data_IF_136423542967
#
_entry.id   IF_136423542967
#
_cell.length_a   1.000
_cell.length_b   1.000
_cell.length_c   1.000
_cell.angle_alpha   90.00
_cell.angle_beta   90.00
_cell.angle_gamma   90.00
#
_symmetry.space_group_name_H-M   'P 1'
#
loop_
_entity.id
_entity.type
_entity.pdbx_description
1 polymer ?
#
# COMPACT_ATOMS: atom_id res chain seq x y z
N UNK A 1 20.13 -5.80 12.95
CA UNK A 1 19.34 -6.39 13.47
C UNK A 1 20.05 -7.89 13.88
N UNK A 2 20.18 -9.13 14.71
CA UNK A 2 20.41 -10.46 13.98
C UNK A 2 19.25 -10.67 14.74
N UNK A 3 19.14 -12.22 13.96
CA UNK A 3 17.68 -12.97 13.90
C UNK A 3 18.23 -14.55 13.98
N UNK A 4 17.75 -15.23 14.64
CA UNK A 4 18.38 -16.62 14.70
C UNK A 4 16.78 -17.59 14.40
N UNK A 5 16.45 -18.37 14.40
CA UNK A 5 16.08 -19.67 13.59
C UNK A 5 14.92 -20.00 14.82
N UNK A 6 13.71 -19.98 14.84
CA UNK A 6 13.04 -20.51 15.66
C UNK A 6 11.88 -21.57 14.65
N UNK A 7 10.93 -22.21 16.18
CA UNK A 7 10.45 -23.41 16.21
C UNK A 7 9.19 -23.60 15.55
N UNK A 8 8.53 -22.83 16.14
CA UNK A 8 7.27 -22.23 15.75
C UNK A 8 7.03 -21.15 16.25
N UNK A 9 5.47 -20.24 15.91
CA UNK A 9 4.77 -19.08 16.27
C UNK A 9 3.75 -19.15 16.92
N UNK A 10 3.08 -18.35 18.02
CA UNK A 10 1.86 -18.70 18.75
C UNK A 10 1.93 -17.62 19.27
N UNK A 11 0.23 -17.37 19.03
CA UNK A 11 -0.36 -16.10 20.01
C UNK A 11 -1.54 -15.49 19.12
N UNK A 12 -1.93 -14.15 19.29
CA UNK A 12 -2.77 -13.20 18.53
C UNK A 12 -2.10 -11.87 18.67
N UNK A 13 -2.16 -11.29 17.52
CA UNK A 13 -1.45 -10.29 17.08
C UNK A 13 -2.23 -9.34 17.01
N UNK A 14 -2.27 -8.45 17.47
CA UNK A 14 -2.80 -6.88 16.67
C UNK A 14 -1.71 -6.13 16.00
N UNK A 15 -1.90 -5.85 14.91
CA UNK A 15 -1.57 -5.05 13.75
C UNK A 15 -1.37 -3.82 13.80
N UNK A 16 -0.73 -2.93 13.73
CA UNK A 16 -1.10 -1.53 13.02
C UNK A 16 -2.26 -1.10 11.82
N UNK A 17 -3.07 -0.13 11.97
CA UNK A 17 -3.61 0.47 10.72
C UNK A 17 -2.93 0.29 9.38
N UNK A 18 -3.91 0.29 8.24
CA UNK A 18 -3.61 -0.18 7.12
C UNK A 18 -2.64 1.36 6.78
N UNK A 19 -2.28 1.43 6.58
CA UNK A 19 -1.03 2.85 5.72
C UNK A 19 -2.23 3.66 4.95
N UNK A 20 -2.78 2.26 3.78
CA UNK A 20 -2.62 3.48 2.58
C UNK A 20 -4.64 3.45 3.18
N UNK A 21 -5.19 3.38 4.04
CA UNK A 21 -6.28 3.34 4.26
C UNK A 21 -6.23 4.69 5.30
N UNK A 22 -5.22 4.73 6.11
CA UNK A 22 -4.74 5.75 7.11
C UNK A 22 -4.99 7.14 6.36
N UNK A 23 -3.51 6.84 5.44
CA UNK A 23 -3.30 8.20 4.21
C UNK A 23 -4.85 8.79 3.94
N UNK A 24 -5.56 8.35 3.46
CA UNK A 24 -7.03 8.57 2.53
C UNK A 24 -8.06 8.84 3.81
N UNK A 25 -7.85 8.31 5.26
CA UNK A 25 -8.75 9.08 6.44
C UNK A 25 -8.37 10.15 6.47
N UNK A 26 -6.79 10.53 6.95
CA UNK A 26 -6.75 12.21 7.04
C UNK A 26 -6.73 12.81 6.22
N UNK A 27 -6.35 12.70 4.76
CA UNK A 27 -6.71 13.61 3.88
C UNK A 27 -8.73 13.58 3.46
N UNK A 28 -9.19 12.57 3.22
CA UNK A 28 -10.46 12.63 3.19
C UNK A 28 -11.60 13.16 4.35
N UNK A 29 -10.78 13.10 5.59
CA UNK A 29 -11.22 13.50 6.95
C UNK A 29 -11.09 15.49 7.11
N UNK A 30 -10.20 15.66 6.40
CA UNK A 30 -9.30 16.83 6.34
C UNK A 30 -10.07 17.70 5.67
N UNK A 31 -10.72 17.43 4.23
CA UNK A 31 -11.77 17.90 2.98
C UNK A 31 -13.46 17.86 3.71
N UNK A 32 -13.40 17.07 4.73
CA UNK A 32 -14.88 16.74 5.55
C UNK A 32 -15.21 18.12 5.87
N UNK A 33 -16.76 18.65 6.58
CA UNK A 33 -17.13 19.16 7.39
C UNK A 33 -17.42 18.89 9.14
N UNK A 34 -16.87 19.30 10.08
CA UNK A 34 -16.87 18.58 11.21
C UNK A 34 -15.56 18.00 11.47
N UNK A 35 -16.00 17.32 12.89
CA UNK A 35 -13.82 16.70 13.37
C UNK A 35 -14.34 15.13 13.03
N UNK A 36 -13.77 14.55 12.65
CA UNK A 36 -13.65 12.93 12.71
C UNK A 36 -12.30 12.47 13.90
N UNK A 37 -13.28 11.26 14.04
CA UNK A 37 -12.38 10.71 15.44
C UNK A 37 -12.02 9.54 14.31
N UNK A 38 -10.31 9.53 14.34
CA UNK A 38 -9.78 7.92 13.45
C UNK A 38 -9.16 6.88 14.32
N UNK A 39 -9.84 5.81 14.43
CA UNK A 39 -9.34 5.01 15.69
C UNK A 39 -8.44 3.71 14.76
N UNK A 40 -7.14 3.15 15.34
CA UNK A 40 -6.33 2.53 14.87
C UNK A 40 -5.71 2.97 13.67
N UNK A 41 -5.17 3.88 13.85
CA UNK A 41 -4.11 5.00 12.52
C UNK A 41 -3.01 4.16 12.70
N UNK A 42 -2.32 4.31 11.34
CA UNK A 42 -0.71 3.66 11.30
C UNK A 42 -0.36 4.76 11.80
N UNK A 43 0.65 3.43 12.55
CA UNK A 43 2.28 4.46 13.62
C UNK A 43 3.26 4.83 12.42
N UNK A 44 3.06 4.31 10.83
CA UNK A 44 4.13 4.73 10.20
C UNK A 44 4.61 6.36 10.00
N UNK A 45 6.05 6.41 9.42
CA UNK A 45 6.57 7.60 9.25
C UNK A 45 5.83 7.92 8.10
N UNK A 46 5.03 7.44 6.87
CA UNK A 46 4.81 8.09 5.85
C UNK A 46 3.50 8.65 6.52
N UNK A 47 2.62 8.13 7.47
CA UNK A 47 1.26 8.75 7.60
C UNK A 47 1.84 9.45 8.34
N UNK A 48 2.87 9.96 9.32
CA UNK A 48 2.88 10.89 9.92
C UNK A 48 3.64 12.03 8.68
N UNK A 49 3.85 12.40 7.87
CA UNK A 49 4.33 13.27 6.85
C UNK A 49 2.64 13.45 6.38
N UNK A 50 1.97 12.98 6.05
CA UNK A 50 0.92 13.38 5.57
C UNK A 50 0.28 14.28 6.56
N UNK A 51 -0.03 13.82 7.94
CA UNK A 51 -0.68 14.61 8.94
C UNK A 51 -0.13 16.04 9.31
N UNK A 52 1.72 15.88 9.23
CA UNK A 52 2.37 16.92 8.88
C UNK A 52 2.07 18.53 8.15
N UNK A 53 1.78 17.57 6.84
CA UNK A 53 1.37 17.85 5.45
C UNK A 53 -0.15 18.87 5.81
N UNK A 54 -0.65 18.19 5.98
CA UNK A 54 -2.40 18.90 6.29
C UNK A 54 -2.11 19.98 7.50
N UNK A 55 -1.15 19.59 8.69
CA UNK A 55 -0.94 20.75 9.91
C UNK A 55 -0.62 22.12 8.83
N UNK A 56 0.23 21.87 8.17
CA UNK A 56 0.99 23.09 7.83
C UNK A 56 0.25 23.91 6.75
N UNK A 57 -1.06 23.09 6.31
CA UNK A 57 -2.36 23.71 5.28
C UNK A 57 -3.00 24.18 6.14
N UNK A 58 -2.77 24.14 7.50
CA UNK A 58 -4.12 25.03 8.24
C UNK A 58 -5.09 23.84 9.32
N UNK A 59 -4.86 22.63 8.89
CA UNK A 59 -5.74 21.78 9.61
C UNK A 59 -5.51 21.26 11.15
N UNK A 60 -6.49 21.35 11.97
CA UNK A 60 -6.16 20.95 13.25
C UNK A 60 -6.16 19.57 13.43
N UNK A 61 -5.22 18.79 14.04
CA UNK A 61 -4.84 17.54 14.10
C UNK A 61 -4.75 17.27 15.51
N UNK A 62 -4.98 16.56 16.17
CA UNK A 62 -4.99 15.94 17.40
C UNK A 62 -4.56 14.83 17.75
N UNK A 63 -3.48 13.61 18.06
CA UNK A 63 -3.07 12.61 17.78
C UNK A 63 -2.88 11.67 19.40
N UNK A 64 -3.84 11.05 19.67
CA UNK A 64 -3.63 10.37 21.03
C UNK A 64 -3.64 8.75 20.63
N UNK A 65 -2.29 8.15 21.25
CA UNK A 65 -1.56 7.13 20.32
C UNK A 65 -1.75 6.92 19.21
N UNK A 66 -2.74 5.53 19.12
CA UNK A 66 -3.27 5.56 17.21
C UNK A 66 -4.50 5.86 17.03
N UNK A 67 -4.70 6.86 17.90
CA UNK A 67 -6.09 7.75 17.55
C UNK A 67 -6.03 8.68 17.34
N UNK A 68 -6.35 9.43 15.54
CA UNK A 68 -6.06 10.43 15.71
C UNK A 68 -7.56 11.55 15.22
N UNK A 69 -7.52 12.68 15.34
CA UNK A 69 -8.68 13.48 15.29
C UNK A 69 -8.34 14.41 14.69
N UNK A 70 -8.64 14.47 13.42
CA UNK A 70 -8.96 15.85 12.27
C UNK A 70 -10.30 16.54 12.08
N UNK A 71 -10.03 18.14 12.68
CA UNK A 71 -11.65 19.48 12.53
C UNK A 71 -11.10 18.79 11.10
N UNK A 72 -11.78 18.92 9.64
CA UNK A 72 -11.80 19.27 8.48
C UNK A 72 -12.26 20.59 7.98
N UNK A 73 -12.47 21.24 7.22
CA UNK A 73 -11.88 22.71 6.90
C UNK A 73 -12.63 22.76 5.38
N UNK A 74 -13.20 21.34 5.03
CA UNK A 74 -13.94 21.56 3.87
C UNK A 74 -12.51 21.68 2.04
N UNK A 75 -13.31 21.36 1.23
CA UNK A 75 -12.83 21.29 0.56
C UNK A 75 -11.74 22.69 -0.37
N UNK A 76 -12.48 23.39 0.33
CA UNK A 76 -11.51 24.62 -0.04
C UNK A 76 -11.33 25.33 1.78
N UNK A 77 -11.14 24.96 2.27
CA UNK A 77 -10.58 25.85 3.56
C UNK A 77 -9.45 25.47 3.94
N UNK A 78 -8.60 24.65 3.28
CA UNK A 78 -6.94 25.07 3.36
C UNK A 78 -6.56 26.43 3.26
N UNK A 79 -5.16 26.55 3.94
CA UNK A 79 -4.63 27.68 4.08
C UNK A 79 -3.09 27.67 3.24
N UNK A 80 -2.58 28.36 2.70
CA UNK A 80 -1.70 28.49 2.10
C UNK A 80 -0.62 28.19 2.82
N UNK A 81 0.27 27.38 2.50
CA UNK A 81 1.42 27.37 3.73
C UNK A 81 2.66 27.96 3.73
N UNK A 82 3.25 27.95 4.91
CA UNK A 82 4.35 29.01 5.21
C UNK A 82 5.83 28.84 4.79
N UNK A 83 5.69 27.34 4.55
CA UNK A 83 6.52 26.62 3.79
C UNK A 83 6.88 25.60 3.15
N UNK A 84 7.59 24.98 2.46
CA UNK A 84 7.48 23.65 1.17
C UNK A 84 6.84 22.10 2.71
N UNK A 85 5.88 21.85 1.77
CA UNK A 85 5.36 20.63 2.12
C UNK A 85 6.14 19.31 2.31
N UNK A 86 6.60 19.12 3.29
CA UNK A 86 8.05 17.50 3.31
C UNK A 86 6.86 16.73 3.15
N UNK A 87 6.71 15.83 2.46
CA UNK A 87 6.26 14.17 2.00
C UNK A 87 7.03 13.32 2.82
N UNK A 88 8.36 13.25 3.30
CA UNK A 88 9.91 12.19 3.79
C UNK A 88 9.87 11.73 2.70
N UNK A 89 9.64 9.99 2.78
CA UNK A 89 9.82 9.05 1.66
C UNK A 89 8.38 9.17 0.98
N UNK A 90 7.10 9.25 1.47
CA UNK A 90 5.78 8.75 1.53
C UNK A 90 5.30 9.38 -0.20
N UNK A 91 5.56 7.92 -0.87
CA UNK A 91 5.07 8.71 -2.68
C UNK A 91 3.29 8.57 -2.27
N UNK A 92 2.95 8.20 -0.92
CA UNK A 92 1.27 8.09 -1.78
C UNK A 92 1.11 10.02 -0.84
N UNK A 93 1.34 10.08 0.01
CA UNK A 93 1.45 11.49 0.71
C UNK A 93 1.57 12.93 -0.57
N UNK A 94 2.73 12.63 -1.34
CA UNK A 94 2.42 13.58 -2.72
C UNK A 94 1.78 13.53 -3.74
N UNK A 95 1.34 12.13 -4.24
CA UNK A 95 0.59 12.11 -5.00
C UNK A 95 -1.16 12.56 -4.78
N UNK A 96 -1.39 11.92 -3.25
CA UNK A 96 -3.00 12.31 -3.16
C UNK A 96 -3.13 13.85 -2.70
N UNK A 97 -2.09 14.48 -2.06
CA UNK A 97 -2.42 15.60 -1.72
C UNK A 97 -2.27 16.47 -3.43
N UNK A 98 -1.18 16.30 -4.02
CA UNK A 98 -1.43 17.16 -5.46
C UNK A 98 -2.75 17.28 -5.62
N UNK A 99 -3.38 16.04 -5.94
CA UNK A 99 -5.31 16.09 -6.38
C UNK A 99 -5.67 17.43 -5.32
N UNK A 100 -5.60 17.36 -4.36
CA UNK A 100 -6.11 18.56 -3.42
C UNK A 100 -5.49 19.54 -3.40
N UNK A 101 -4.18 19.62 -3.52
CA UNK A 101 -3.46 20.87 -3.77
C UNK A 101 -4.14 21.57 -5.33
N UNK A 102 -4.39 20.80 -6.21
CA UNK A 102 -4.79 21.13 -7.56
C UNK A 102 -5.73 21.88 -7.47
N UNK A 103 -6.59 21.94 -6.73
CA UNK A 103 -8.15 22.73 -6.50
C UNK A 103 -7.84 23.22 -5.45
N UNK A 104 -7.28 24.61 -5.15
CA UNK A 104 -6.95 25.33 -3.88
C UNK A 104 -6.77 26.87 -5.05
N UNK A 105 -6.57 28.10 -4.50
CA UNK A 105 -6.36 29.15 -4.89
C UNK A 105 -5.17 29.73 -4.58
N UNK A 106 -4.16 29.16 -4.18
CA UNK A 106 -2.94 29.43 -3.90
C UNK A 106 -1.87 28.03 -4.05
N UNK A 107 -0.54 28.87 -4.45
CA UNK A 107 0.72 27.73 -5.09
C UNK A 107 1.08 27.58 -3.62
N UNK A 108 1.31 26.17 -3.83
CA UNK A 108 2.29 25.23 -2.99
C UNK A 108 3.48 24.17 -3.90
N UNK A 109 4.58 23.90 -2.96
CA UNK A 109 5.38 23.06 -3.25
C UNK A 109 5.56 21.92 -2.15
N UNK A 110 5.41 20.87 -2.76
CA UNK A 110 5.94 19.66 -2.15
C UNK A 110 7.06 19.25 -2.57
N UNK A 111 8.05 19.04 -1.56
CA UNK A 111 9.32 18.60 -1.16
C UNK A 111 9.32 16.86 -0.47
N UNK A 112 10.35 15.78 -0.71
CA UNK A 112 10.34 14.79 0.10
C UNK A 112 11.92 14.41 0.04
N UNK A 113 12.45 13.00 0.76
CA UNK A 113 13.91 12.70 0.90
C UNK A 113 14.70 12.19 -0.73
N UNK A 114 15.78 12.02 -0.15
CA UNK A 114 16.07 11.45 -1.74
C UNK A 114 15.79 10.48 -2.25
N UNK A 115 15.35 9.38 -1.85
CA UNK A 115 14.38 8.78 -2.29
C UNK A 115 13.33 8.31 -3.35
N UNK A 116 12.16 10.00 -2.37
CA UNK A 116 11.17 10.19 -3.02
C UNK A 116 11.69 10.88 -4.19
N UNK A 117 12.79 12.11 -3.97
CA UNK A 117 12.94 12.89 -5.13
C UNK A 117 13.51 12.44 -6.42
N UNK A 118 13.65 10.73 -6.68
CA UNK A 118 14.02 10.27 -7.69
C UNK A 118 13.07 9.41 -8.57
N UNK A 119 11.47 9.96 -7.78
CA UNK A 119 10.54 9.01 -8.49
C UNK A 119 9.69 10.27 -9.33
N UNK A 120 9.14 9.28 -10.34
CA UNK A 120 8.80 10.37 -11.21
C UNK A 120 6.95 10.75 -10.86
N UNK A 121 6.99 12.16 -10.67
CA UNK A 121 5.73 12.75 -10.64
C UNK A 121 4.50 13.06 -12.15
N UNK A 122 5.36 11.97 -13.08
CA UNK A 122 4.38 12.47 -14.41
C UNK A 122 3.08 12.35 -14.18
N UNK A 123 2.68 10.94 -13.91
CA UNK A 123 1.25 10.10 -13.70
C UNK A 123 0.39 10.91 -13.15
N UNK A 124 0.75 11.88 -12.48
CA UNK A 124 -0.07 12.89 -11.91
C UNK A 124 -0.21 13.85 -12.31
N UNK A 125 0.65 14.65 -12.59
CA UNK A 125 1.22 15.77 -13.18
C UNK A 125 0.36 16.32 -14.69
N UNK A 126 0.00 14.73 -15.60
CA UNK A 126 -0.78 14.81 -16.39
C UNK A 126 -2.04 14.94 -16.45
N UNK A 127 -2.60 14.36 -15.19
CA UNK A 127 -4.27 14.76 -15.75
C UNK A 127 -4.61 15.56 -14.89
N UNK A 128 -4.09 16.26 -14.12
CA UNK A 128 -3.98 17.41 -12.77
C UNK A 128 -3.79 18.64 -14.11
N UNK A 129 -2.99 18.69 -14.99
CA UNK A 129 -2.46 19.72 -15.97
C UNK A 129 -3.95 19.52 -16.94
N UNK A 130 -4.26 18.32 -17.69
CA UNK A 130 -6.12 18.42 -18.23
C UNK A 130 -6.95 18.87 -17.21
N UNK A 131 -6.84 18.81 -16.05
CA UNK A 131 -7.89 19.73 -14.74
C UNK A 131 -7.64 21.31 -14.91
N UNK A 132 -6.41 21.87 -15.80
CA UNK A 132 -6.46 23.40 -15.78
C UNK A 132 -5.90 23.75 -14.53
N UNK A 133 -4.96 22.95 -13.49
CA UNK A 133 -3.87 23.14 -12.77
C UNK A 133 -2.27 23.00 -13.54
N UNK A 134 -1.33 24.15 -12.60
CA UNK A 134 0.02 24.77 -13.37
C UNK A 134 0.89 23.53 -12.78
N UNK A 135 1.88 23.19 -13.38
CA UNK A 135 3.06 22.50 -12.34
C UNK A 135 4.49 23.03 -12.57
N UNK A 136 5.02 23.47 -11.50
CA UNK A 136 6.91 23.02 -12.33
C UNK A 136 7.16 22.08 -11.57
N UNK A 137 8.34 21.59 -11.66
CA UNK A 137 9.06 20.54 -11.46
C UNK A 137 10.36 20.50 -11.63
N UNK A 138 11.37 19.58 -11.05
CA UNK A 138 12.74 19.19 -11.60
C UNK A 138 12.74 18.51 -12.82
N UNK A 139 13.99 18.54 -13.35
CA UNK A 139 13.88 17.35 -14.61
C UNK A 139 13.67 16.02 -14.61
N UNK A 140 12.93 15.35 -15.30
CA UNK A 140 12.38 14.53 -15.40
C UNK A 140 11.08 14.31 -14.63
N UNK A 141 10.17 15.34 -14.64
CA UNK A 141 8.75 15.23 -13.43
C UNK A 141 9.43 14.74 -12.21
N UNK A 142 9.69 15.56 -11.57
CA UNK A 142 10.32 14.81 -10.08
C UNK A 142 10.30 16.22 -9.09
N UNK A 143 10.47 15.37 -7.71
CA UNK A 143 11.06 16.97 -6.66
C UNK A 143 11.95 17.72 -7.05
N UNK A 144 12.10 19.13 -6.33
CA UNK A 144 10.30 19.67 -5.78
C UNK A 144 9.27 19.54 -6.74
N UNK A 145 7.88 20.00 -6.43
CA UNK A 145 6.83 19.56 -7.16
C UNK A 145 6.45 21.18 -7.12
N UNK A 146 6.34 22.14 -7.58
CA UNK A 146 5.28 23.69 -7.38
C UNK A 146 3.86 23.11 -7.91
N UNK A 147 2.99 23.59 -7.59
CA UNK A 147 1.36 23.05 -8.34
C UNK A 147 0.55 24.58 -8.17
N UNK A 148 0.51 25.09 -9.13
CA UNK A 148 -0.04 26.35 -8.86
C UNK A 148 -1.51 26.25 -8.99
N UNK A 149 -2.24 26.08 -7.96
CA UNK A 149 -3.94 25.36 -7.95
C UNK A 149 -4.66 26.72 -8.70
N UNK A 150 -6.33 25.82 -9.34
CA UNK A 150 -7.40 26.47 -9.93
C UNK A 150 -8.08 25.99 -8.89
N UNK A 151 -9.21 26.88 -8.37
CA UNK A 151 -11.10 26.41 -8.17
C UNK A 151 -11.74 27.62 -8.75
N UNK A 152 -13.11 26.82 -9.46
CA UNK A 152 -12.90 25.51 -10.09
C UNK A 152 -12.06 24.85 -10.71
N UNK A 153 -11.83 23.56 -10.77
CA UNK A 153 -10.64 22.37 -11.55
C UNK A 153 -11.75 22.42 -12.95
N UNK A 154 -11.16 21.80 -13.59
CA UNK A 154 -12.03 21.62 -15.47
C UNK A 154 -12.19 19.91 -15.00
N UNK A 155 -13.50 19.54 -15.07
CA UNK A 155 -13.72 17.85 -14.91
C UNK A 155 -13.36 17.63 -16.20
N UNK A 156 -12.97 16.43 -15.92
CA UNK A 156 -11.96 15.47 -17.15
C UNK A 156 -12.53 14.16 -17.01
N UNK A 157 -12.17 13.54 -18.26
CA UNK A 157 -12.68 11.92 -18.32
C UNK A 157 -10.94 11.31 -18.78
N UNK A 158 -10.47 10.57 -17.69
CA UNK A 158 -8.98 10.07 -17.70
C UNK A 158 -8.77 8.61 -18.19
N UNK A 159 -8.53 8.40 -18.76
CA UNK A 159 -7.76 6.81 -18.97
C UNK A 159 -6.36 6.34 -18.21
N UNK A 160 -6.50 5.49 -17.45
CA UNK A 160 -5.39 5.42 -16.79
C UNK A 160 -4.71 4.24 -17.49
N UNK A 161 -3.36 4.55 -18.00
CA UNK A 161 -2.26 3.77 -19.25
C UNK A 161 -2.19 2.54 -18.39
N UNK A 162 -1.86 2.09 -17.09
CA UNK A 162 -1.60 1.11 -16.03
C UNK A 162 -2.68 1.21 -14.55
N UNK A 163 -3.30 0.04 -14.34
CA UNK A 163 -3.60 0.44 -13.09
C UNK A 163 -2.96 0.81 -11.62
N UNK A 164 -3.59 2.25 -11.62
CA UNK A 164 -2.91 2.44 -10.30
C UNK A 164 -3.59 3.55 -9.34
N UNK A 165 -3.86 2.78 -7.79
CA UNK A 165 -4.97 3.31 -6.98
C UNK A 165 -4.22 4.62 -6.55
N UNK A 166 -3.33 4.81 -6.82
CA UNK A 166 -2.55 6.54 -6.19
C UNK A 166 -2.93 7.24 -7.04
N UNK A 167 -2.85 7.18 -9.36
CA UNK A 167 -3.33 8.13 -10.03
C UNK A 167 -4.60 8.71 -9.74
N UNK A 168 -5.43 7.37 -9.38
CA UNK A 168 -7.37 7.14 -9.75
C UNK A 168 -7.38 7.88 -8.47
N UNK A 169 -6.82 8.12 -7.28
CA UNK A 169 -6.87 8.36 -6.08
C UNK A 169 -6.72 10.00 -6.24
N UNK A 170 -5.83 10.20 -6.81
CA UNK A 170 -5.26 11.92 -6.84
C UNK A 170 -6.38 12.49 -7.54
N UNK A 171 -7.05 12.00 -9.33
CA UNK A 171 -7.71 12.26 -9.75
C UNK A 171 -9.28 12.73 -9.08
N UNK A 172 -9.67 11.42 -8.41
CA UNK A 172 -10.91 11.73 -7.29
C UNK A 172 -10.97 12.50 -6.57
N UNK A 173 -9.74 12.96 -5.63
CA UNK A 173 -9.63 13.97 -4.71
C UNK A 173 -9.61 15.23 -5.75
N UNK A 174 -9.06 15.54 -6.76
CA UNK A 174 -9.08 16.54 -7.74
C UNK A 174 -10.51 16.94 -8.35
N UNK A 175 -11.20 16.05 -8.44
CA UNK A 175 -12.74 15.72 -9.19
C UNK A 175 -13.90 16.58 -7.74
N UNK A 176 -13.46 16.13 -6.90
CA UNK A 176 -14.17 16.69 -5.82
C UNK A 176 -14.38 18.54 -6.07
N UNK A 177 -13.13 19.32 -6.48
CA UNK A 177 -13.04 20.54 -6.66
C UNK A 177 -13.31 21.18 -8.10
N UNK A 178 -13.55 19.81 -8.86
CA UNK A 178 -14.08 20.03 -10.32
C UNK A 178 -15.31 20.75 -10.35
N UNK A 179 -15.59 21.24 -11.86
CA UNK A 179 -17.01 21.81 -12.20
C UNK A 179 -18.00 20.76 -13.05
N UNK A 180 -18.46 19.50 -11.93
CA UNK A 180 -19.07 18.96 -13.28
C UNK A 180 -18.58 17.43 -12.77
N UNK A 181 -18.77 16.22 -13.67
CA UNK A 181 -18.46 14.88 -12.93
C UNK A 181 -17.03 14.43 -13.86
N UNK A 182 -15.78 14.10 -12.58
CA UNK A 182 -15.13 13.65 -13.27
C UNK A 182 -14.86 12.36 -13.11
N UNK A 183 -14.32 11.54 -14.24
CA UNK A 183 -14.15 10.08 -14.61
C UNK A 183 -12.93 9.59 -14.71
N UNK A 184 -12.53 8.53 -14.11
CA UNK A 184 -11.47 7.84 -14.24
C UNK A 184 -11.58 6.14 -15.17
N UNK A 185 -11.26 5.83 -15.88
CA UNK A 185 -11.20 4.26 -16.59
C UNK A 185 -10.20 3.93 -16.48
N UNK A 186 -9.95 2.89 -15.92
CA UNK A 186 -8.80 1.50 -15.67
C UNK A 186 -8.99 1.03 -16.97
N UNK A 187 -7.53 0.56 -16.75
CA UNK A 187 -6.96 -0.01 -17.74
C UNK A 187 -8.19 -1.64 -18.32
N UNK A 188 -8.21 -2.04 -18.97
CA UNK A 188 -8.81 -3.17 -19.58
C UNK A 188 -8.81 -4.28 -18.42
N UNK A 189 -9.39 -5.21 -17.88
CA UNK A 189 -9.36 -6.46 -16.91
C UNK A 189 -10.00 -7.64 -17.29
N UNK A 190 -9.78 -8.55 -17.29
CA UNK A 190 -10.54 -10.18 -17.60
C UNK A 190 -11.66 -10.59 -16.59
N UNK A 191 -11.97 -9.65 -15.60
CA UNK A 191 -12.01 -9.57 -14.83
C UNK A 191 -13.06 -8.82 -14.29
N UNK A 192 -14.75 -9.11 -13.65
CA UNK A 192 -15.35 -7.93 -13.57
C UNK A 192 -15.08 -7.50 -12.06
N UNK A 193 -14.18 -7.01 -11.81
CA UNK A 193 -13.98 -6.42 -10.56
C UNK A 193 -12.30 -5.18 -10.36
N UNK A 194 -12.39 -4.40 -9.24
CA UNK A 194 -11.57 -3.32 -9.47
C UNK A 194 -10.11 -3.98 -9.88
N UNK A 195 -9.36 -2.96 -10.65
CA UNK A 195 -8.06 -3.27 -11.05
C UNK A 195 -7.22 -2.74 -10.44
N UNK A 196 -7.57 -1.90 -9.34
CA UNK A 196 -6.52 -1.79 -8.47
C UNK A 196 -7.43 -1.00 -6.97
N UNK A 197 -6.60 -0.74 -5.87
CA UNK A 197 -7.02 -0.75 -4.46
C UNK A 197 -8.16 0.12 -4.62
N UNK A 198 -9.28 -0.03 -4.22
CA UNK A 198 -10.21 1.17 -3.89
C UNK A 198 -10.92 1.49 -2.76
N UNK A 199 -9.78 1.86 -1.77
CA UNK A 199 -9.95 2.95 -0.32
C UNK A 199 -10.61 3.83 -0.91
N UNK A 200 -10.54 4.40 -1.37
CA UNK A 200 -10.39 6.10 -1.57
C UNK A 200 -12.21 5.89 -2.56
N UNK A 201 -12.71 5.87 -3.09
CA UNK A 201 -14.23 4.80 -3.60
C UNK A 201 -15.14 4.90 -2.44
N UNK A 202 -14.81 3.64 -1.50
CA UNK A 202 -15.43 3.30 -0.34
C UNK A 202 -15.62 4.23 0.84
N UNK A 203 -14.29 5.02 0.89
CA UNK A 203 -14.28 5.79 1.74
C UNK A 203 -15.16 7.26 1.57
N UNK A 204 -14.82 7.70 0.23
CA UNK A 204 -15.71 9.02 -0.23
C UNK A 204 -17.36 8.47 -0.16
N UNK A 205 -17.38 7.64 -0.68
CA UNK A 205 -19.34 6.60 -0.28
C UNK A 205 -19.73 6.71 1.50
N UNK A 206 -18.58 6.43 2.28
CA UNK A 206 -18.80 6.62 3.19
C UNK A 206 -19.20 7.55 3.98
N UNK A 207 -18.34 9.22 3.50
CA UNK A 207 -18.12 10.32 3.80
C UNK A 207 -19.23 10.74 3.14
N UNK A 208 -20.09 10.53 2.24
CA UNK A 208 -21.28 10.99 1.45
C UNK A 208 -21.16 11.43 0.31
N UNK A 209 -20.02 11.33 -0.18
CA UNK A 209 -19.70 12.24 -1.81
C UNK A 209 -21.10 11.45 -2.50
N UNK A 210 -20.67 11.65 -3.62
CA UNK A 210 -21.45 11.01 -4.83
C UNK A 210 -20.36 10.40 -6.02
N UNK A 211 -20.40 9.10 -5.69
CA UNK A 211 -19.52 8.45 -5.91
C UNK A 211 -20.16 7.40 -7.09
N UNK A 212 -20.17 7.07 -7.96
CA UNK A 212 -20.33 5.71 -8.80
C UNK A 212 -19.20 5.18 -9.51
N UNK A 213 -20.05 3.82 -9.04
CA UNK A 213 -18.48 2.73 -9.86
C UNK A 213 -19.59 1.95 -11.25
N UNK A 214 -18.99 2.02 -12.54
CA UNK A 214 -19.46 1.02 -13.69
C UNK A 214 -18.80 0.04 -13.45
N UNK A 215 -19.12 -1.05 -14.06
CA UNK A 215 -18.22 -1.83 -15.61
C UNK A 215 -18.60 -1.78 -16.73
N UNK A 216 -18.13 -1.48 -17.76
CA UNK A 216 -18.71 -1.53 -19.16
C UNK A 216 -18.21 -2.59 -19.64
N UNK A 217 -18.38 -3.69 -20.28
CA UNK A 217 -18.21 -4.71 -20.82
C UNK A 217 -18.31 -4.40 -22.23
N UNK A 218 -16.97 -5.29 -22.97
CA UNK A 218 -16.06 -5.46 -24.12
C UNK A 218 -16.41 -6.22 -24.91
N UNK A 219 -16.01 -6.86 -25.65
CA UNK A 219 -15.26 -8.00 -26.43
C UNK A 219 -14.04 -8.76 -25.80
N UNK A 220 -13.21 -7.82 -25.07
CA UNK A 220 -12.03 -8.48 -24.42
C UNK A 220 -12.22 -8.36 -23.06
N UNK A 221 -13.06 -7.95 -22.40
CA UNK A 221 -13.28 -7.84 -20.60
C UNK A 221 -14.10 -6.39 -20.68
N UNK A 222 -13.88 -6.27 -19.46
CA UNK A 222 -14.05 -4.98 -18.65
C UNK A 222 -13.38 -3.98 -18.55
N UNK A 223 -14.13 -2.48 -18.73
CA UNK A 223 -13.16 -1.63 -18.14
C UNK A 223 -14.27 -0.83 -16.83
N UNK A 224 -13.48 -0.68 -15.71
CA UNK A 224 -14.04 -0.20 -14.45
C UNK A 224 -13.89 1.46 -15.05
N UNK A 225 -15.01 1.99 -14.84
CA UNK A 225 -15.13 3.83 -15.27
C UNK A 225 -15.60 4.03 -13.24
N UNK A 226 -14.86 4.92 -12.61
CA UNK A 226 -15.46 5.53 -11.73
C UNK A 226 -15.85 6.84 -11.97
N UNK A 227 -16.58 7.57 -11.48
CA UNK A 227 -17.24 9.03 -11.54
C UNK A 227 -16.83 9.86 -10.06
N UNK A 228 -16.79 11.04 -9.81
CA UNK A 228 -16.82 11.49 -8.82
C UNK A 228 -17.84 13.06 -9.10
N UNK A 229 -18.77 13.61 -8.66
CA UNK A 229 -19.11 15.00 -8.79
C UNK A 229 -18.80 16.05 -8.21
N UNK A 230 -17.94 16.70 -8.33
CA UNK A 230 -17.66 18.26 -7.59
C UNK A 230 -18.45 18.92 -7.02
N UNK A 231 -19.72 18.90 -7.24
CA UNK A 231 -20.61 19.03 -5.95
C UNK A 231 -20.78 18.73 -4.88
N UNK A 232 -19.80 17.38 -4.62
CA UNK A 232 -20.18 16.38 -3.60
C UNK A 232 -20.34 17.12 -2.21
N UNK A 233 -20.51 16.63 -0.86
CA UNK A 233 -19.92 17.22 0.44
C UNK A 233 -19.78 15.71 1.18
N UNK A 234 -18.95 16.42 1.71
CA UNK A 234 -17.92 15.32 2.41
C UNK A 234 -18.68 15.79 4.20
N UNK A 235 -18.56 14.66 5.01
CA UNK A 235 -19.38 15.01 6.43
C UNK A 235 -18.43 14.06 7.16
N UNK A 236 -17.97 14.57 8.32
CA UNK A 236 -17.55 13.98 8.99
C UNK A 236 -17.92 12.85 9.65
N UNK A 237 -17.26 12.25 9.63
CA UNK A 237 -18.03 10.75 10.17
C UNK A 237 -16.62 9.57 11.39
N UNK A 238 -16.84 9.20 11.91
CA UNK A 238 -15.66 8.46 12.85
C UNK A 238 -15.11 7.26 11.93
N UNK A 239 -14.16 7.12 12.48
CA UNK A 239 -13.71 6.03 10.95
C UNK A 239 -12.72 5.21 12.13
N UNK A 240 -12.62 3.50 12.22
CA UNK A 240 -11.87 2.35 12.46
C UNK A 240 -11.45 2.00 11.39
N UNK A 241 -9.87 1.74 11.32
CA UNK A 241 -8.77 1.55 10.19
C UNK A 241 -8.58 0.02 10.37
N UNK A 242 -8.61 -0.61 9.84
CA UNK A 242 -8.68 -2.16 9.91
C UNK A 242 -7.06 -2.15 9.87
N UNK A 243 -6.19 -3.72 10.39
CA UNK A 243 -5.15 -3.99 10.49
C UNK A 243 -4.92 -4.08 8.95
N UNK A 244 -3.31 -3.87 8.56
CA UNK A 244 -2.56 -3.52 7.23
C UNK A 244 -2.55 -5.26 7.21
N UNK A 245 -3.34 -5.52 6.10
CA UNK A 245 -2.83 -7.00 5.10
C UNK A 245 -1.28 -6.97 4.80
N UNK A 246 -1.03 -5.82 4.02
CA UNK A 246 0.78 -5.95 3.90
C UNK A 246 1.62 -6.06 4.83
N UNK A 247 1.16 -5.60 6.10
CA UNK A 247 2.03 -5.71 7.33
C UNK A 247 2.01 -7.54 7.76
N UNK A 248 0.06 -7.88 7.84
CA UNK A 248 -0.22 -9.70 7.95
C UNK A 248 0.49 -10.12 7.17
N UNK A 249 0.74 -9.76 5.86
CA UNK A 249 1.51 -10.87 4.73
C UNK A 249 2.67 -11.86 5.31
N UNK A 250 3.52 -10.78 6.39
CA UNK A 250 4.89 -11.26 6.88
C UNK A 250 4.50 -12.05 7.67
N UNK A 251 3.77 -12.08 8.32
CA UNK A 251 3.20 -12.75 9.83
C UNK A 251 2.66 -14.14 9.50
N UNK A 252 2.04 -14.02 8.23
CA UNK A 252 1.31 -15.20 7.48
C UNK A 252 1.99 -16.41 6.89
N UNK A 253 2.93 -15.43 6.06
CA UNK A 253 4.45 -16.35 5.62
C UNK A 253 4.78 -17.07 6.43
N UNK A 254 5.24 -16.32 7.59
CA UNK A 254 6.40 -16.96 8.55
C UNK A 254 5.28 -18.03 8.89
N UNK A 255 4.43 -17.64 9.56
CA UNK A 255 3.18 -19.28 10.45
C UNK A 255 3.14 -20.24 9.74
N UNK A 256 2.86 -20.12 8.51
CA UNK A 256 2.57 -21.12 7.22
C UNK A 256 3.95 -21.75 7.13
N UNK A 257 4.98 -21.19 6.98
CA UNK A 257 6.35 -21.99 6.94
C UNK A 257 6.83 -22.67 8.14
N UNK A 258 6.90 -22.07 9.40
CA UNK A 258 6.73 -22.92 10.38
C UNK A 258 6.10 -23.75 10.90
N UNK A 259 6.80 -25.22 11.50
CA UNK A 259 5.62 -26.24 11.13
C UNK A 259 5.29 -26.42 12.86
N UNK A 260 3.59 -26.80 12.95
CA UNK A 260 3.32 -26.46 14.36
C UNK A 260 2.73 -24.90 15.16
N UNK A 261 2.96 -23.55 14.00
CA UNK A 261 2.72 -22.64 14.28
C UNK A 261 0.97 -22.12 14.65
N UNK A 262 0.44 -21.68 15.51
CA UNK A 262 -0.93 -21.61 15.14
C UNK A 262 -1.22 -19.81 15.51
N UNK A 263 -0.92 -18.74 15.01
CA UNK A 263 -1.67 -17.24 15.36
C UNK A 263 -2.73 -16.79 14.56
N UNK A 264 -3.35 -16.17 15.39
CA UNK A 264 -4.70 -15.27 15.17
C UNK A 264 -4.36 -13.69 14.78
N UNK A 265 -4.06 -13.43 13.88
CA UNK A 265 -4.22 -11.54 13.42
C UNK A 265 -5.39 -11.45 13.29
N UNK A 266 -5.41 -10.14 14.16
CA UNK A 266 -6.80 -9.46 14.00
C UNK A 266 -7.33 -8.49 13.63
N UNK A 267 -8.55 -8.28 13.26
CA UNK A 267 -9.18 -7.22 12.58
C UNK A 267 -8.69 -6.61 11.15
N UNK A 268 -7.92 -8.08 10.59
CA UNK A 268 -7.25 -7.78 9.33
C UNK A 268 -8.19 -7.43 8.08
N UNK A 269 -7.72 -6.05 7.33
CA UNK A 269 -8.34 -5.89 5.78
C UNK A 269 -8.44 -7.27 5.23
N UNK A 270 -10.16 -7.06 4.91
CA UNK A 270 -10.16 -8.33 3.93
C UNK A 270 -10.77 -7.53 2.47
N UNK A 271 -10.20 -6.48 2.41
CA UNK A 271 -10.29 -5.98 0.88
C UNK A 271 -10.09 -7.26 -0.39
N UNK A 272 -10.93 -7.44 -1.08
CA UNK A 272 -10.51 -8.08 -2.38
C UNK A 272 -9.39 -7.46 -3.29
N UNK A 273 -9.13 -6.38 -3.59
CA UNK A 273 -8.65 -5.78 -4.12
C UNK A 273 -6.63 -5.80 -3.61
N UNK A 274 -6.35 -6.00 -2.15
CA UNK A 274 -6.23 -6.55 -1.47
C UNK A 274 -5.56 -8.22 -1.10
N UNK A 275 -6.49 -8.79 -1.20
CA UNK A 275 -5.76 -10.14 -0.61
C UNK A 275 -5.92 -11.17 -1.27
N UNK A 276 -5.37 -10.77 -2.46
CA UNK A 276 -4.72 -11.68 -3.54
C UNK A 276 -3.61 -12.81 -2.61
N UNK A 277 -3.06 -11.92 -1.67
CA UNK A 277 -2.02 -13.27 -1.11
C UNK A 277 -2.05 -13.96 -0.46
N UNK A 278 -3.63 -13.98 0.05
CA UNK A 278 -4.35 -14.93 0.91
C UNK A 278 -5.13 -16.12 -0.46
N UNK A 279 -4.96 -15.79 -1.24
CA UNK A 279 -5.88 -16.58 -2.35
C UNK A 279 -4.45 -17.26 -3.16
N UNK A 280 -3.68 -16.91 -3.28
CA UNK A 280 -1.88 -17.37 -3.77
C UNK A 280 -1.37 -18.45 -2.50
N UNK A 281 -1.29 -18.20 -1.69
CA UNK A 281 -0.78 -18.64 -0.42
C UNK A 281 -1.56 -19.82 -0.29
N UNK A 282 -2.96 -19.92 0.04
CA UNK A 282 -3.94 -21.32 -0.08
C UNK A 282 -3.52 -22.04 -1.23
N UNK A 283 -3.51 -21.49 -2.68
CA UNK A 283 -3.33 -21.90 -3.86
C UNK A 283 -1.88 -23.00 -3.32
N UNK A 284 -0.79 -22.91 -2.71
CA UNK A 284 0.14 -23.19 -2.33
C UNK A 284 0.28 -24.26 -1.60
N UNK A 285 -1.19 -24.29 -0.81
CA UNK A 285 -1.70 -25.34 0.22
C UNK A 285 -1.11 -24.82 1.68
N UNK A 286 -1.15 -23.08 1.69
CA UNK A 286 -0.87 -22.50 3.25
C UNK A 286 -2.18 -22.88 3.36
N UNK A 287 -2.98 -23.06 5.35
CA UNK A 287 -3.90 -23.13 6.30
C UNK A 287 -3.72 -22.12 6.75
N UNK A 288 -5.62 -21.24 5.69
CA UNK A 288 -5.45 -20.13 6.44
C UNK A 288 -6.97 -20.00 6.71
N UNK A 289 -7.85 -19.27 7.71
CA UNK A 289 -8.78 -19.35 7.76
C UNK A 289 -9.27 -18.26 8.14
N UNK A 290 -10.44 -17.44 7.72
CA UNK A 290 -11.20 -16.52 7.76
C UNK A 290 -12.28 -16.37 9.25
N UNK A 291 -12.23 -15.81 10.21
CA UNK A 291 -12.56 -15.44 11.03
C UNK A 291 -13.81 -14.34 11.25
N UNK A 292 -14.66 -14.39 12.11
CA UNK A 292 -15.05 -12.78 12.24
C UNK A 292 -15.33 -11.44 11.57
N UNK A 293 -15.90 -12.48 10.13
CA UNK A 293 -15.73 -11.17 8.86
C UNK A 293 -17.23 -10.67 9.48
N UNK A 294 -16.98 -9.52 9.08
CA UNK A 294 -17.68 -8.18 9.39
C UNK A 294 -17.46 -6.76 8.13
N UNK A 295 -18.61 -6.04 8.48
CA UNK A 295 -18.08 -4.69 7.50
C UNK A 295 -17.83 -3.43 8.45
N UNK A 296 -16.95 -2.85 8.03
CA UNK A 296 -16.56 -1.55 8.94
C UNK A 296 -16.02 -0.22 8.33
N UNK A 297 -16.83 0.62 8.18
CA UNK A 297 -16.42 2.08 7.38
C UNK A 297 -16.71 1.83 5.66
N UNK A 298 -17.19 0.64 5.47
CA UNK A 298 -17.29 0.40 4.31
C UNK A 298 -16.26 -0.74 3.33
N UNK A 299 -15.11 -0.96 4.54
CA UNK A 299 -14.37 -2.46 4.33
C UNK A 299 -14.64 -3.45 5.07
N UNK A 300 -14.27 -4.66 4.11
CA UNK A 300 -14.50 -5.68 4.61
C UNK A 300 -13.09 -5.98 5.68
N UNK A 301 -13.63 -6.68 7.14
CA UNK A 301 -12.85 -6.76 8.18
C UNK A 301 -12.74 -8.20 8.87
N UNK A 302 -11.56 -9.01 8.99
CA UNK A 302 -11.69 -9.60 9.43
C UNK A 302 -10.63 -10.67 10.41
N UNK A 303 -10.55 -11.37 11.50
CA UNK A 303 -9.72 -12.57 12.18
C UNK A 303 -9.11 -13.16 10.51
N UNK A 304 -7.87 -13.28 11.33
CA UNK A 304 -7.11 -14.20 9.94
C UNK A 304 -6.07 -14.95 10.98
N UNK A 305 -6.76 -16.71 10.98
CA UNK A 305 -5.97 -17.71 11.75
C UNK A 305 -5.16 -18.43 10.73
N UNK A 306 -3.79 -18.81 10.97
CA UNK A 306 -2.80 -19.15 10.30
C UNK A 306 -2.12 -20.23 11.00
N UNK A 307 -2.35 -21.46 10.35
CA UNK A 307 -1.74 -22.72 10.76
C UNK A 307 -0.34 -23.48 9.91
N UNK A 308 0.91 -23.53 10.76
CA UNK A 308 1.92 -24.21 10.26
C UNK A 308 1.94 -25.60 10.18
N UNK A 309 1.99 -25.56 8.52
CA UNK A 309 1.89 -26.97 7.45
C UNK A 309 3.85 -27.19 7.35
N UNK A 310 4.33 -26.28 6.72
CA UNK A 310 5.72 -26.33 6.11
C UNK A 310 5.75 -26.83 5.09
N UNK A 311 4.41 -27.24 4.49
CA UNK A 311 4.42 -28.67 2.87
C UNK A 311 4.32 -26.99 2.19
N UNK A 312 4.52 -27.27 1.06
CA UNK A 312 4.16 -26.19 0.00
C UNK A 312 4.21 -26.65 -1.25
N UNK A 313 2.75 -26.97 -2.14
CA UNK A 313 3.18 -27.54 -3.26
C UNK A 313 1.60 -26.39 -4.20
N UNK A 314 1.98 -26.38 -5.41
CA UNK A 314 0.99 -26.05 -6.41
C UNK A 314 -0.37 -27.06 -6.44
N UNK A 315 -1.94 -26.21 -6.10
CA UNK A 315 -3.17 -27.28 -6.21
C UNK A 315 -3.19 -27.03 -7.33
N UNK A 316 -2.58 -25.99 -8.33
CA UNK A 316 -2.76 -26.18 -10.00
C UNK A 316 -1.53 -26.19 -10.41
N UNK A 317 -1.75 -26.88 -11.75
CA UNK A 317 -0.09 -27.26 -12.35
C UNK A 317 0.90 -26.13 -12.87
N UNK A 318 0.77 -24.89 -12.03
CA UNK A 318 1.02 -23.70 -12.30
C UNK A 318 1.67 -23.37 -11.16
N UNK A 319 2.90 -22.88 -10.78
CA UNK A 319 3.89 -22.19 -10.00
C UNK A 319 4.10 -20.97 -10.65
N UNK A 320 3.57 -20.11 -11.34
CA UNK A 320 3.47 -18.86 -12.09
C UNK A 320 3.06 -17.68 -11.48
N UNK A 321 3.11 -16.90 -10.69
CA UNK A 321 2.45 -15.46 -10.72
C UNK A 321 2.70 -14.57 -11.61
N UNK A 322 1.90 -13.98 -12.86
CA UNK A 322 1.74 -12.66 -13.81
C UNK A 322 0.57 -12.47 -13.87
N UNK A 323 0.33 -11.79 -14.79
CA UNK A 323 -0.65 -10.71 -15.24
C UNK A 323 -0.89 -10.05 -14.37
N UNK A 324 -2.99 -9.54 -14.48
CA UNK A 324 -3.20 -8.89 -13.73
C UNK A 324 -3.15 -8.84 -12.57
N UNK A 325 -3.03 -9.90 -11.98
CA UNK A 325 -3.13 -10.30 -10.30
C UNK A 325 -1.97 -9.06 -9.72
N UNK A 326 -0.55 -9.17 -10.17
CA UNK A 326 0.86 -8.46 -10.05
C UNK A 326 0.33 -7.24 -9.54
N UNK A 327 -0.78 -6.09 -10.03
CA UNK A 327 -1.25 -5.15 -9.23
C UNK A 327 -1.73 -5.54 -7.83
N UNK A 328 -2.27 -6.08 -7.65
CA UNK A 328 -2.58 -6.30 -5.94
C UNK A 328 -1.61 -7.09 -5.20
N UNK A 329 -0.53 -7.86 -5.84
CA UNK A 329 0.19 -8.69 -4.85
C UNK A 329 1.63 -7.37 -4.94
N UNK A 330 2.16 -6.11 -5.45
CA UNK A 330 2.89 -5.67 -6.11
C UNK A 330 3.90 -5.19 -4.76
N UNK A 331 3.01 -5.56 -3.80
CA UNK A 331 4.02 -4.96 -2.12
C UNK A 331 3.83 -6.05 -1.76
N UNK A 332 3.45 -7.28 -1.77
CA UNK A 332 4.00 -8.54 -1.06
C UNK A 332 4.58 -9.73 -1.58
N UNK A 333 5.25 -9.13 -2.97
CA UNK A 333 6.39 -9.78 -3.71
C UNK A 333 7.48 -10.45 -3.04
N UNK A 334 7.95 -9.05 -2.64
CA UNK A 334 9.49 -9.72 -1.36
C UNK A 334 9.18 -10.91 -0.55
N UNK A 335 8.27 -11.05 0.14
CA UNK A 335 7.79 -11.92 1.02
C UNK A 335 7.30 -13.13 0.15
N UNK A 336 6.42 -13.09 -0.49
CA UNK A 336 6.15 -14.10 -1.64
C UNK A 336 7.26 -15.13 -2.18
N UNK A 337 8.44 -14.04 -2.71
CA UNK A 337 10.05 -14.81 -3.20
C UNK A 337 10.22 -15.72 -1.68
N UNK A 338 10.74 -15.01 -0.86
CA UNK A 338 11.14 -16.06 0.44
C UNK A 338 9.93 -17.40 0.68
N UNK A 339 8.65 -16.60 0.36
CA UNK A 339 7.98 -18.05 0.31
C UNK A 339 8.26 -19.19 -0.40
N UNK A 340 8.80 -18.75 -2.01
CA UNK A 340 8.82 -19.23 -2.90
C UNK A 340 9.96 -20.92 -2.61
N UNK A 341 11.17 -20.13 -1.42
CA UNK A 341 11.90 -20.80 -1.26
C UNK A 341 11.72 -22.04 -0.62
N UNK A 342 10.20 -22.34 0.05
CA UNK A 342 9.28 -23.73 0.20
C UNK A 342 8.73 -24.51 -0.50
N UNK A 343 8.50 -23.42 -1.52
CA UNK A 343 7.51 -24.30 -2.05
C UNK A 343 8.00 -25.55 -3.75
N UNK A 344 8.05 -26.92 -3.53
CA UNK A 344 8.38 -27.95 -4.21
C UNK A 344 8.88 -28.07 -5.38
N UNK A 345 7.78 -27.27 -6.33
CA UNK A 345 8.77 -26.93 -7.42
C UNK A 345 9.14 -24.84 -7.91
N UNK A 346 9.26 -24.68 -6.99
CA UNK A 346 9.66 -23.38 -6.53
C UNK A 346 8.93 -22.08 -7.18
N UNK A 347 8.92 -21.03 -7.15
CA UNK A 347 8.05 -19.91 -7.74
C UNK A 347 8.38 -19.10 -8.82
N UNK A 348 7.92 -18.33 -9.34
CA UNK A 348 8.11 -18.13 -10.68
C UNK A 348 7.46 -16.33 -10.64
N UNK A 349 7.90 -15.10 -11.14
CA UNK A 349 6.92 -14.14 -10.80
C UNK A 349 7.31 -12.98 -11.99
N UNK A 350 6.33 -12.84 -12.56
CA UNK A 350 6.56 -12.18 -13.85
C UNK A 350 5.61 -10.76 -13.89
N UNK A 351 5.89 -9.97 -14.81
CA UNK A 351 4.70 -8.78 -15.45
C UNK A 351 5.10 -7.97 -13.91
N UNK A 352 6.20 -7.62 -12.94
CA UNK A 352 6.71 -7.19 -11.77
C UNK A 352 7.58 -5.88 -11.65
N UNK A 353 7.50 -5.36 -13.22
CA UNK A 353 8.91 -4.39 -13.46
C UNK A 353 8.39 -3.49 -12.93
N UNK A 354 7.36 -2.77 -12.25
CA UNK A 354 7.40 -1.39 -11.56
C UNK A 354 7.59 -1.70 -9.69
N UNK A 355 8.48 -2.81 -9.65
CA UNK A 355 9.37 -3.09 -8.58
C UNK A 355 10.59 -2.11 -8.52
N UNK A 356 11.25 -2.05 -9.83
CA UNK A 356 12.52 -1.76 -10.38
C UNK A 356 12.56 -0.26 -9.96
N UNK A 357 11.11 0.33 -9.77
CA UNK A 357 11.26 1.92 -9.94
C UNK A 357 10.78 2.14 -7.98
N UNK A 358 10.62 1.27 -7.85
CA UNK A 358 10.07 1.18 -6.12
C UNK A 358 11.13 2.39 -4.52
N UNK A 359 11.15 2.21 -3.77
CA UNK A 359 11.62 2.76 -2.62
C UNK A 359 13.46 1.92 -2.94
N UNK A 360 13.69 0.89 -3.67
CA UNK A 360 14.95 0.62 -4.31
C UNK A 360 14.51 -0.33 -5.34
N UNK A 361 15.84 -0.70 -5.94
CA UNK A 361 15.06 -1.97 -7.29
C UNK A 361 14.88 -3.12 -6.16
N UNK A 362 13.56 -3.52 -6.02
CA UNK A 362 13.19 -4.51 -5.09
C UNK A 362 13.10 -6.19 -5.85
N UNK A 363 13.60 -5.87 -7.34
CA UNK A 363 13.90 -7.21 -7.61
C UNK A 363 15.32 -8.01 -7.69
N UNK A 364 16.01 -7.02 -7.87
CA UNK A 364 17.57 -7.08 -7.11
C UNK A 364 17.74 -7.24 -5.71
N UNK A 365 17.34 -6.64 -5.32
CA UNK A 365 17.71 -6.60 -3.86
C UNK A 365 17.40 -7.94 -3.07
N UNK A 366 15.77 -8.30 -3.55
CA UNK A 366 15.42 -9.67 -3.52
C UNK A 366 16.26 -10.74 -3.84
N UNK A 367 17.01 -10.71 -5.28
CA UNK A 367 17.61 -11.68 -5.87
C UNK A 367 18.98 -11.45 -4.92
N UNK A 368 19.60 -10.87 -4.61
CA UNK A 368 20.88 -10.54 -4.06
C UNK A 368 20.52 -11.55 -2.70
N UNK A 369 19.97 -10.73 -2.18
CA UNK A 369 19.74 -11.38 -0.33
C UNK A 369 19.09 -13.04 -0.37
N UNK A 370 18.69 -13.43 -1.83
CA UNK A 370 18.09 -14.82 -1.57
C UNK A 370 19.11 -15.23 -1.56
N UNK A 371 20.11 -14.97 -2.90
CA UNK A 371 21.56 -15.73 -2.77
C UNK A 371 22.57 -15.80 -1.86
N UNK A 372 22.60 -14.38 -1.26
CA UNK A 372 23.66 -14.87 0.27
C UNK A 372 22.94 -15.76 1.06
N UNK A 373 21.58 -15.96 1.31
CA UNK A 373 20.91 -17.00 1.80
C UNK A 373 21.38 -18.10 0.95
N UNK A 374 22.20 -18.41 0.46
CA UNK A 374 21.91 -19.93 -0.25
C UNK A 374 21.10 -20.69 -1.00
N UNK A 375 19.70 -19.25 -1.18
CA UNK A 375 18.71 -19.45 -2.65
C UNK A 375 19.40 -19.80 -4.09
N UNK A 376 18.94 -20.85 -4.53
CA UNK A 376 18.67 -20.68 -6.25
C UNK A 376 17.60 -19.74 -6.65
N UNK A 377 18.46 -18.73 -7.13
CA UNK A 377 17.11 -17.84 -8.14
C UNK A 377 17.52 -17.12 -9.22
N UNK A 378 16.59 -16.77 -10.28
CA UNK A 378 17.34 -16.38 -11.58
C UNK A 378 15.95 -14.66 -11.30
N UNK A 379 16.93 -13.91 -11.99
CA UNK A 379 16.10 -12.93 -12.54
C UNK A 379 15.98 -12.74 -13.49
N UNK A 380 14.81 -11.91 -13.67
CA UNK A 380 14.46 -11.24 -14.90
C UNK A 380 14.23 -10.30 -15.29
N UNK A 381 14.06 -9.32 -16.13
CA UNK A 381 13.37 -7.75 -16.25
C UNK A 381 12.28 -7.34 -15.76
N UNK A 382 11.15 -8.27 -15.36
CA UNK A 382 9.93 -8.04 -14.76
C UNK A 382 9.88 -8.63 -13.81
N UNK A 383 10.61 -9.15 -12.87
CA UNK A 383 10.10 -10.62 -12.18
C UNK A 383 11.50 -11.15 -11.80
N UNK A 384 11.51 -12.77 -11.44
CA UNK A 384 12.76 -13.53 -10.60
C UNK A 384 11.46 -15.11 -10.54
N UNK A 385 12.63 -15.82 -10.52
CA UNK A 385 12.40 -17.22 -10.11
C UNK A 385 13.62 -17.84 -9.08
N UNK A 386 11.97 -18.51 -8.61
CA UNK A 386 13.04 -18.89 -6.68
C UNK A 386 12.85 -20.81 -6.88
N UNK A 387 14.00 -20.97 -6.60
CA UNK A 387 13.53 -22.40 -6.45
C UNK A 387 13.83 -23.13 -4.80
N UNK A 388 13.47 -24.29 -4.79
CA UNK A 388 13.01 -24.73 -3.57
C UNK A 388 14.87 -24.97 -2.55
N UNK A 389 14.48 -24.26 -1.81
CA UNK A 389 16.07 -23.80 -1.42
C UNK A 389 16.24 -24.22 0.62
N UNK A 390 16.93 -24.58 1.11
CA UNK A 390 17.64 -24.94 2.72
C UNK A 390 17.81 -23.48 2.82
N UNK A 391 17.46 -22.52 2.98
CA UNK A 391 18.02 -20.56 3.61
C UNK A 391 19.35 -21.40 4.73
N UNK A 392 20.31 -20.48 4.56
CA UNK A 392 21.63 -20.41 5.51
C UNK A 392 21.46 -19.08 6.21
N UNK A 393 21.73 -18.78 7.29
CA UNK A 393 21.75 -17.47 7.89
C UNK A 393 23.11 -16.76 7.02
N UNK A 394 22.95 -15.19 7.24
CA UNK A 394 23.42 -14.80 6.35
C UNK A 394 23.49 -12.96 6.62
N UNK A 395 24.57 -12.56 5.97
CA UNK A 395 24.92 -11.12 6.42
C UNK A 395 23.56 -10.47 5.44
N UNK A 396 22.64 -9.47 5.46
CA UNK A 396 21.10 -9.16 4.63
C UNK A 396 21.27 -7.55 4.88
N UNK A 397 21.40 -7.16 3.22
CA UNK A 397 21.12 -5.68 3.26
C UNK A 397 19.66 -5.20 2.61
N UNK A 398 19.02 -4.46 3.58
CA UNK A 398 18.05 -3.59 3.38
C UNK A 398 17.61 -2.71 2.05
N UNK A 399 18.93 -2.59 1.68
CA UNK A 399 19.04 -1.29 0.62
C UNK A 399 18.15 -0.27 1.03
N UNK A 400 17.56 -0.05 2.58
CA UNK A 400 16.79 1.23 3.06
C UNK A 400 15.33 1.21 2.52
N UNK A 401 15.23 -0.22 2.17
CA UNK A 401 13.49 -0.80 1.57
C UNK A 401 12.92 -1.42 2.82
N UNK A 402 12.20 -0.91 3.46
CA UNK A 402 11.33 -1.94 4.63
C UNK A 402 10.89 -3.21 4.90
N UNK A 403 10.11 -2.96 3.19
CA UNK A 403 9.72 -4.62 2.81
C UNK A 403 10.42 -5.75 2.45
N UNK A 404 11.89 -5.50 2.21
CA UNK A 404 13.52 -6.35 1.93
C UNK A 404 13.57 -6.34 3.47
N UNK A 405 14.11 -5.38 4.31
CA UNK A 405 14.24 -5.79 5.97
C UNK A 405 13.53 -6.55 6.75
N UNK A 406 11.83 -6.82 6.25
CA UNK A 406 10.92 -6.97 7.04
C UNK A 406 10.54 -8.78 6.28
N UNK A 407 11.06 -9.04 5.12
CA UNK A 407 10.93 -10.21 4.41
C UNK A 407 12.07 -11.04 4.39
N UNK A 408 13.40 -10.32 4.72
CA UNK A 408 14.36 -11.12 5.20
C UNK A 408 14.34 -11.35 6.28
N UNK A 409 14.21 -10.13 7.76
CA UNK A 409 14.10 -10.71 8.54
C UNK A 409 12.93 -12.17 8.80
N UNK A 410 11.66 -12.32 8.26
CA UNK A 410 11.05 -13.96 8.32
C UNK A 410 11.91 -15.21 7.87
N UNK A 411 12.63 -14.64 6.60
CA UNK A 411 12.95 -15.81 5.87
C UNK A 411 14.42 -16.27 7.07
N UNK A 412 14.75 -15.50 8.05
CA UNK A 412 15.76 -15.81 9.03
C UNK A 412 15.20 -16.57 10.15
N UNK A 413 13.93 -16.43 10.49
CA UNK A 413 13.29 -17.76 11.56
C UNK A 413 13.21 -19.08 10.81
N UNK A 414 13.49 -19.38 9.45
CA UNK A 414 13.12 -20.95 9.08
C UNK A 414 14.80 -21.17 8.46
N UNK A 415 15.78 -20.43 8.23
CA UNK A 415 17.04 -20.29 7.86
C UNK A 415 17.73 -21.33 9.27
N UNK A 416 18.87 -21.72 7.97
CA UNK A 416 20.38 -22.65 9.17
C UNK A 416 20.98 -21.62 9.79
N UNK A 417 21.18 -21.08 11.23
CA UNK A 417 22.14 -20.50 11.75
C UNK A 417 21.53 -18.70 11.80
N UNK A 418 22.79 -18.27 12.27
CA UNK A 418 22.41 -16.80 12.48
C UNK A 418 22.02 -15.47 11.21
N UNK A 419 21.03 -14.94 11.00
CA UNK A 419 20.94 -13.78 9.93
C UNK A 419 21.29 -12.74 10.62
N UNK A 420 22.04 -11.75 10.12
CA UNK A 420 22.22 -10.30 10.35
C UNK A 420 21.63 -9.35 9.08
N UNK A 421 20.65 -8.36 10.03
CA UNK A 421 19.92 -7.97 8.72
C UNK A 421 20.52 -6.06 8.59
N UNK A 422 21.18 -5.81 8.00
CA UNK A 422 22.13 -4.14 7.99
C UNK A 422 20.87 -3.40 7.98
N UNK A 423 20.96 -2.30 8.21
CA UNK A 423 19.60 -1.27 8.02
C UNK A 423 17.94 -1.41 8.33
N UNK A 424 17.80 -2.02 9.09
CA UNK A 424 16.34 -3.19 9.68
C UNK A 424 15.54 -1.75 10.34
N UNK A 425 16.20 -0.88 10.60
CA UNK A 425 15.50 0.54 11.44
C UNK A 425 14.56 1.11 10.33
N UNK A 426 15.19 0.98 8.71
CA UNK A 426 13.94 1.48 8.16
C UNK A 426 12.31 0.67 8.35
N UNK A 427 12.17 -0.66 8.73
CA UNK A 427 11.32 -1.18 8.94
C UNK A 427 10.16 -0.09 9.42
N UNK A 428 10.68 0.83 9.87
CA UNK A 428 9.60 2.16 10.62
C UNK A 428 9.09 3.29 9.50
N UNK A 429 9.38 2.91 8.57
CA UNK A 429 9.03 3.72 7.41
C UNK A 429 7.51 3.21 7.30
N UNK A 430 7.44 1.65 7.36
CA UNK A 430 5.85 1.37 7.22
C UNK A 430 5.49 1.03 8.95
N UNK A 431 6.07 -0.07 9.20
CA UNK A 431 5.81 -0.75 10.32
C UNK A 431 6.75 -0.46 11.62
N UNK A 432 6.79 0.69 12.31
CA UNK A 432 7.54 0.70 13.31
C UNK A 432 7.50 -0.54 14.93
N UNK A 433 6.62 -1.03 14.84
CA UNK A 433 6.78 -1.72 16.12
C UNK A 433 6.86 -3.17 15.61
N UNK A 434 7.35 -3.55 14.40
CA UNK A 434 7.61 -4.98 13.63
C UNK A 434 8.31 -5.88 14.13
N UNK A 435 9.62 -5.57 14.60
CA UNK A 435 10.23 -6.26 15.94
C UNK A 435 9.99 -6.84 17.04
N UNK A 436 9.24 -5.94 17.68
CA UNK A 436 8.61 -5.79 18.78
C UNK A 436 7.26 -7.04 19.02
N UNK A 437 6.20 -6.79 17.79
CA UNK A 437 5.19 -7.73 17.26
C UNK A 437 6.43 -9.27 17.46
N UNK A 438 7.25 -9.26 16.48
CA UNK A 438 7.63 -10.44 15.82
C UNK A 438 8.50 -10.77 17.56
N UNK A 439 8.61 -10.52 18.21
CA UNK A 439 9.39 -11.25 19.39
C UNK A 439 8.20 -11.46 20.40
N UNK A 440 6.81 -10.94 20.45
CA UNK A 440 6.00 -11.56 21.24
C UNK A 440 5.24 -12.84 20.84
N UNK A 441 5.59 -13.30 19.48
CA UNK A 441 5.50 -14.73 19.06
C UNK A 441 5.91 -15.68 18.59
N UNK A 442 7.41 -15.63 18.92
CA UNK A 442 8.39 -16.13 18.92
C UNK A 442 8.07 -16.96 20.33
N UNK A 443 8.61 -18.79 20.26
CA UNK A 443 8.52 -19.48 21.32
C UNK A 443 9.36 -20.48 21.01
#
# INVERSE_FOLDING_TARGET
MRIYPVNNLRGAINLPGDKSISHRAALLSAMATGETRIENFASSADCASTLRCLQDLGVEIRRENSTVFVKGVGKTGFHKPLQELDCGNSGTTVRLLSGILAGQEFDSVLIGDESLSKRPMRRVIEPLTQMNAEFESAAGNRLPLTIRGVNPLQAISYKLPVASAQVKSCVLLAGLNAKGKSKVQNPKSKVRLPSSRNHTELMLAYLGAEIEENFIESEDGFVQEISIDGNSKLSAKDLQIPSDISSAAFFIVAAACLKNSDIVLREVGLNPTRTAIIEVLKNFGAEIEVLNRKEICNETVGDLRVSGSGNFAPKTNSNIIGGEIIANLIDEIPILAVFGTQIENGLEIRDAAELRVKESDRIAAVVENLRRMNARVEEFPDGLKVYKSNLKGAAIESFGDHRIAMAFSIAALFATGETEVSGADCAAVSFPEFYEVLGEIVS
#
